data_IF_535014827142
#
_entry.id   IF_535014827142
#
_cell.length_a   1.000
_cell.length_b   1.000
_cell.length_c   1.000
_cell.angle_alpha   90.00
_cell.angle_beta   90.00
_cell.angle_gamma   90.00
#
_symmetry.space_group_name_H-M   'P 1'
#
loop_
_entity.id
_entity.type
_entity.pdbx_description
1 polymer ?
#
# COMPACT_ATOMS: atom_id res chain seq x y z
N UNK A 1 -8.48 -14.27 33.78
CA UNK A 1 -9.67 -13.58 32.78
C UNK A 1 -8.80 -12.30 32.50
N UNK A 2 -8.61 -11.97 31.13
CA UNK A 2 -8.09 -11.15 30.81
C UNK A 2 -8.73 -9.70 31.31
N UNK A 3 -7.75 -8.64 31.43
CA UNK A 3 -8.29 -7.51 32.06
C UNK A 3 -8.87 -6.39 31.24
N UNK A 4 -9.98 -5.98 30.46
CA UNK A 4 -10.45 -5.14 29.83
C UNK A 4 -9.57 -3.97 29.78
N UNK A 5 -8.80 -3.70 28.54
CA UNK A 5 -7.94 -1.72 28.55
C UNK A 5 -8.99 -1.05 28.35
N UNK A 6 -9.45 -0.12 29.41
CA UNK A 6 -9.82 0.90 29.96
C UNK A 6 -9.54 1.84 28.36
N UNK A 7 -10.62 1.87 27.07
CA UNK A 7 -10.45 2.81 26.59
C UNK A 7 -10.45 4.97 26.93
N UNK A 8 -9.40 5.56 27.11
CA UNK A 8 -10.00 6.84 27.33
C UNK A 8 -9.72 7.80 26.39
N UNK A 9 -11.14 8.21 26.06
CA UNK A 9 -12.03 9.35 24.86
C UNK A 9 -10.92 10.36 25.66
N UNK A 10 -9.88 11.61 24.51
CA UNK A 10 -9.75 12.52 24.71
C UNK A 10 -10.16 13.25 23.58
N UNK A 11 -11.49 14.59 24.00
CA UNK A 11 -11.67 15.26 23.30
C UNK A 11 -10.72 16.63 22.74
N UNK A 12 -10.35 16.88 21.26
CA UNK A 12 -10.03 18.06 21.36
C UNK A 12 -11.07 19.39 20.83
N UNK A 13 -10.78 20.43 21.05
CA UNK A 13 -11.57 21.30 20.72
C UNK A 13 -11.39 22.12 19.61
N UNK A 14 -11.21 22.65 18.80
CA UNK A 14 -10.82 24.06 18.22
C UNK A 14 -11.88 25.06 17.85
N UNK A 15 -11.49 26.33 17.69
CA UNK A 15 -11.85 27.20 17.82
C UNK A 15 -11.07 27.95 15.90
N UNK A 16 -12.24 28.31 15.07
CA UNK A 16 -12.05 28.25 14.40
C UNK A 16 -13.06 29.24 13.23
N UNK A 17 -12.44 30.23 12.90
CA UNK A 17 -13.38 30.87 12.04
C UNK A 17 -13.78 30.49 10.86
N UNK A 18 -15.21 31.63 10.64
CA UNK A 18 -15.78 30.63 9.48
C UNK A 18 -14.96 30.26 8.06
N UNK A 19 -14.31 31.16 7.51
CA UNK A 19 -13.50 31.02 6.07
C UNK A 19 -12.38 29.34 6.44
N UNK A 20 -12.04 29.75 8.10
CA UNK A 20 -11.04 28.36 8.22
C UNK A 20 -12.03 26.99 7.88
N UNK A 21 -13.18 27.36 8.98
CA UNK A 21 -14.01 25.83 8.79
C UNK A 21 -14.27 25.47 7.38
N UNK A 22 -14.67 26.67 6.68
CA UNK A 22 -14.82 26.52 5.25
C UNK A 22 -13.19 25.72 4.08
N UNK A 23 -12.42 26.49 3.92
CA UNK A 23 -11.24 25.70 4.03
C UNK A 23 -10.69 24.23 4.36
N UNK A 24 -10.95 23.87 5.52
CA UNK A 24 -10.82 22.68 6.30
C UNK A 24 -11.95 22.08 6.36
N UNK A 25 -12.69 21.47 5.50
CA UNK A 25 -13.83 20.92 5.14
C UNK A 25 -13.67 20.53 3.62
N UNK A 26 -13.36 21.68 2.71
CA UNK A 26 -12.87 21.58 1.30
C UNK A 26 -11.90 20.88 1.76
N UNK A 27 -10.99 20.92 2.21
CA UNK A 27 -9.41 19.98 2.29
C UNK A 27 -9.93 18.81 2.72
N UNK A 28 -10.76 18.28 3.55
CA UNK A 28 -11.05 17.24 4.07
C UNK A 28 -11.88 16.06 2.47
N UNK A 29 -12.70 17.49 2.14
CA UNK A 29 -13.41 16.59 0.90
C UNK A 29 -12.80 16.49 -0.52
N UNK A 30 -11.72 17.04 -0.66
CA UNK A 30 -10.92 16.79 -1.74
C UNK A 30 -9.92 15.76 -1.22
N UNK A 31 -9.86 14.96 0.08
CA UNK A 31 -9.26 14.13 0.38
C UNK A 31 -9.44 12.91 0.95
N UNK A 32 -11.30 12.98 0.37
CA UNK A 32 -12.44 11.91 0.92
C UNK A 32 -12.44 11.79 2.06
N UNK A 33 -12.22 12.43 3.49
CA UNK A 33 -12.17 12.40 4.71
C UNK A 33 -12.94 12.92 5.33
N UNK A 34 -13.35 12.69 6.33
CA UNK A 34 -14.08 13.32 7.26
C UNK A 34 -12.64 14.73 8.32
N UNK A 35 -13.61 15.67 8.10
CA UNK A 35 -12.59 16.96 9.16
C UNK A 35 -11.88 16.60 10.00
N UNK A 36 -12.80 15.47 10.65
CA UNK A 36 -11.96 15.29 11.90
C UNK A 36 -11.05 14.26 12.10
N UNK A 37 -10.94 13.48 11.30
CA UNK A 37 -9.89 12.42 10.52
C UNK A 37 -8.60 13.44 10.18
N UNK A 38 -9.17 13.65 9.13
CA UNK A 38 -7.92 15.26 8.77
C UNK A 38 -7.10 15.76 10.02
N UNK A 39 -7.55 16.58 11.37
CA UNK A 39 -7.12 16.81 11.84
C UNK A 39 -6.33 16.36 12.80
N UNK A 40 -7.37 15.08 13.13
CA UNK A 40 -6.13 13.91 14.05
C UNK A 40 -4.57 13.27 13.25
N UNK A 41 -5.05 12.99 12.17
CA UNK A 41 -3.98 12.82 10.84
C UNK A 41 -2.60 13.98 10.98
N UNK A 42 -3.20 15.51 11.16
CA UNK A 42 -2.12 16.35 10.95
C UNK A 42 -1.77 16.80 12.25
N UNK A 43 -2.27 16.23 13.69
CA UNK A 43 -1.86 16.97 14.64
C UNK A 43 -0.83 15.20 15.10
N UNK A 44 -1.16 13.79 14.73
CA UNK A 44 -0.44 12.82 14.59
C UNK A 44 1.24 13.12 13.63
N UNK A 45 1.04 14.26 13.34
CA UNK A 45 2.41 14.62 12.04
C UNK A 45 1.84 13.45 10.91
N UNK A 46 1.12 13.00 10.71
CA UNK A 46 0.95 12.22 9.59
C UNK A 46 0.70 12.94 8.04
N UNK A 47 1.39 12.43 7.37
CA UNK A 47 1.09 13.37 5.64
C UNK A 47 -0.09 12.50 5.23
N UNK A 48 -0.98 13.65 5.19
CA UNK A 48 -2.75 13.31 4.13
C UNK A 48 -1.55 13.21 2.66
N UNK A 49 -1.17 12.07 1.89
CA UNK A 49 -0.84 11.89 0.57
C UNK A 49 -2.10 11.77 -0.17
N UNK A 50 -2.77 12.54 -1.18
CA UNK A 50 -3.34 11.83 -1.94
C UNK A 50 -2.88 11.20 -3.05
N UNK A 51 -3.33 9.88 -3.52
CA UNK A 51 -2.46 9.37 -4.42
C UNK A 51 -3.22 9.38 -5.98
N UNK A 52 -2.68 9.57 -6.71
CA UNK A 52 -3.49 10.31 -8.17
C UNK A 52 -4.18 8.93 -8.61
N UNK A 53 -5.54 8.85 -9.18
CA UNK A 53 -6.02 8.20 -9.65
C UNK A 53 -5.90 7.24 -10.69
N UNK A 54 -5.15 7.61 -11.14
CA UNK A 54 -3.98 6.47 -12.22
C UNK A 54 -3.02 6.14 -11.88
N UNK A 55 -2.53 6.32 -10.54
CA UNK A 55 -1.32 5.33 -10.09
C UNK A 55 -2.47 4.18 -9.43
N UNK A 56 -3.29 4.81 -8.48
CA UNK A 56 -3.48 3.76 -8.05
C UNK A 56 -4.31 2.74 -9.13
N UNK A 57 -5.01 3.25 -9.90
CA UNK A 57 -5.70 1.93 -10.84
C UNK A 57 -4.04 1.23 -11.53
N UNK A 58 -3.17 1.70 -12.25
CA UNK A 58 -2.15 1.08 -12.31
C UNK A 58 -1.46 -0.07 -11.24
N UNK A 59 -1.74 0.51 -9.70
CA UNK A 59 -0.82 -0.49 -8.90
C UNK A 59 -1.46 -1.63 -8.53
N UNK A 60 -3.56 -1.56 -8.99
CA UNK A 60 -3.95 -2.89 -8.75
C UNK A 60 -3.73 -3.34 -10.11
N UNK A 61 -3.95 -3.22 -11.38
CA UNK A 61 -3.29 -3.93 -12.66
C UNK A 61 -2.15 -4.72 -12.23
N UNK A 62 -0.92 -4.14 -11.68
CA UNK A 62 0.68 -4.42 -11.66
C UNK A 62 0.22 -5.81 -10.49
N UNK A 63 -0.65 -5.50 -9.05
CA UNK A 63 -1.17 -6.48 -8.77
C UNK A 63 -1.32 -7.80 -9.23
N UNK A 64 -2.31 -7.15 -10.16
CA UNK A 64 -3.37 -8.52 -11.11
C UNK A 64 -2.82 -9.29 -12.00
N UNK A 65 -1.08 -8.60 -12.49
CA UNK A 65 -0.35 -9.17 -13.53
C UNK A 65 0.45 -10.21 -12.58
N UNK A 66 0.73 -10.20 -10.80
CA UNK A 66 1.58 -10.75 -10.37
C UNK A 66 0.77 -11.74 -10.26
N UNK A 67 -0.33 -12.04 -9.35
CA UNK A 67 -1.40 -13.06 -9.33
C UNK A 67 -1.07 -14.28 -10.48
N UNK A 68 -1.04 -13.62 -11.94
CA UNK A 68 -1.62 -14.23 -13.32
C UNK A 68 -0.17 -15.31 -13.17
N UNK A 69 1.21 -14.49 -13.06
CA UNK A 69 2.39 -14.99 -12.69
C UNK A 69 2.22 -16.17 -11.91
N UNK A 70 2.21 -16.04 -10.75
CA UNK A 70 1.77 -16.70 -9.45
C UNK A 70 1.38 -18.10 -10.25
N UNK A 71 0.33 -17.76 -10.80
CA UNK A 71 -0.99 -19.13 -11.12
C UNK A 71 0.10 -19.82 -11.96
N UNK A 72 0.82 -18.90 -12.58
CA UNK A 72 1.33 -20.05 -13.86
C UNK A 72 2.16 -20.98 -13.96
N UNK A 73 3.47 -20.01 -12.55
CA UNK A 73 4.46 -21.12 -11.79
C UNK A 73 3.72 -22.79 -11.02
N UNK A 74 2.69 -22.02 -10.36
CA UNK A 74 1.95 -23.00 -9.71
C UNK A 74 1.48 -24.32 -10.60
N UNK A 75 0.52 -23.77 -11.60
CA UNK A 75 0.47 -24.71 -12.27
C UNK A 75 1.65 -25.50 -13.43
N UNK A 76 2.47 -24.69 -13.78
CA UNK A 76 4.04 -25.66 -13.79
C UNK A 76 4.26 -26.52 -13.02
N UNK A 77 4.24 -26.26 -12.07
CA UNK A 77 4.76 -27.20 -10.58
C UNK A 77 4.00 -28.37 -10.65
N UNK A 78 2.63 -27.95 -10.79
CA UNK A 78 1.76 -29.09 -10.30
C UNK A 78 0.80 -29.94 -11.42
N UNK A 79 2.09 -29.27 -12.90
CA UNK A 79 2.37 -30.76 -13.91
C UNK A 79 3.18 -31.17 -14.00
N UNK A 80 4.50 -31.34 -13.20
CA UNK A 80 5.94 -31.26 -13.06
C UNK A 80 4.93 -32.43 -12.22
N UNK A 81 4.51 -32.23 -10.90
CA UNK A 81 4.09 -33.39 -9.51
C UNK A 81 3.26 -34.21 -10.71
N UNK A 82 2.38 -34.42 -11.30
CA UNK A 82 2.16 -35.10 -11.73
C UNK A 82 2.50 -35.67 -12.80
N UNK A 83 3.72 -35.48 -13.29
CA UNK A 83 4.66 -36.81 -13.60
C UNK A 83 5.10 -36.32 -15.39
N UNK A 84 4.37 -34.85 -15.46
CA UNK A 84 3.97 -34.71 -16.69
C UNK A 84 5.45 -33.62 -17.32
N UNK A 85 5.99 -33.21 -18.22
CA UNK A 85 7.07 -32.57 -18.94
C UNK A 85 6.21 -31.16 -19.26
N UNK A 86 6.24 -30.07 -18.43
CA UNK A 86 5.46 -28.78 -19.32
C UNK A 86 6.77 -28.41 -20.10
N UNK A 87 6.05 -27.54 -20.57
CA UNK A 87 7.04 -25.96 -21.39
C UNK A 87 8.64 -25.81 -20.57
N UNK A 88 9.96 -26.03 -21.32
CA UNK A 88 10.69 -25.17 -20.25
C UNK A 88 10.72 -23.62 -19.93
N UNK A 89 10.27 -22.96 -18.49
CA UNK A 89 10.26 -21.92 -18.62
C UNK A 89 11.36 -21.72 -17.18
N UNK A 90 12.15 -20.69 -17.83
CA UNK A 90 13.08 -19.88 -16.65
C UNK A 90 12.13 -19.37 -15.40
N UNK A 91 12.26 -20.16 -14.19
CA UNK A 91 12.13 -19.16 -13.04
C UNK A 91 12.55 -17.79 -12.31
N UNK A 92 13.92 -18.16 -12.76
CA UNK A 92 14.29 -16.78 -12.47
C UNK A 92 14.14 -15.56 -12.83
N UNK A 93 13.70 -15.33 -14.48
CA UNK A 93 13.19 -14.54 -14.93
C UNK A 93 11.68 -13.95 -14.45
N UNK A 94 10.86 -15.13 -13.90
CA UNK A 94 9.64 -14.54 -13.32
C UNK A 94 9.96 -13.97 -12.09
N UNK A 95 10.77 -14.53 -10.97
CA UNK A 95 11.09 -14.15 -9.95
C UNK A 95 11.88 -12.57 -9.80
N UNK A 96 12.44 -12.39 -10.84
CA UNK A 96 13.03 -10.95 -11.25
C UNK A 96 11.81 -9.89 -11.47
N UNK A 97 10.68 -10.52 -12.35
CA UNK A 97 9.48 -9.66 -12.78
C UNK A 97 8.85 -9.69 -11.44
N UNK A 98 8.86 -10.65 -10.67
CA UNK A 98 7.60 -10.23 -9.74
C UNK A 98 8.32 -9.07 -8.89
N UNK A 99 9.45 -9.19 -8.27
CA UNK A 99 10.64 -8.31 -7.95
C UNK A 99 10.27 -6.56 -8.56
N UNK A 100 10.45 -6.73 -9.55
CA UNK A 100 10.37 -5.39 -10.60
C UNK A 100 9.06 -4.97 -10.15
N UNK A 101 7.67 -5.48 -10.38
CA UNK A 101 6.62 -5.31 -10.57
C UNK A 101 6.39 -4.72 -8.90
N UNK A 102 6.84 -5.20 -7.51
CA UNK A 102 6.47 -4.93 -6.49
C UNK A 102 6.88 -3.67 -6.00
N UNK A 103 8.55 -3.47 -6.75
CA UNK A 103 9.05 -1.83 -6.65
C UNK A 103 8.14 -0.99 -7.97
N UNK A 104 7.70 -1.05 -8.42
CA UNK A 104 7.14 0.06 -9.44
C UNK A 104 5.83 0.40 -8.47
N UNK A 105 5.19 -1.30 -8.03
CA UNK A 105 3.64 -0.85 -6.99
C UNK A 105 4.18 -0.35 -5.67
N UNK A 106 5.29 -0.15 -5.59
CA UNK A 106 5.89 0.83 -4.04
C UNK A 106 6.41 2.14 -4.91
N UNK A 107 6.61 2.30 -5.88
CA UNK A 107 6.90 3.87 -6.69
C UNK A 107 5.89 4.43 -7.05
N UNK A 108 4.32 4.01 -7.22
CA UNK A 108 3.00 4.54 -7.25
C UNK A 108 2.50 5.37 -6.23
N UNK A 109 2.66 4.78 -5.39
CA UNK A 109 2.02 4.71 -3.42
C UNK A 109 2.78 5.36 -2.73
N UNK A 110 4.28 5.35 -3.36
CA UNK A 110 5.34 6.31 -2.34
C UNK A 110 5.94 7.31 -3.20
N UNK A 111 5.18 8.54 -3.17
CA UNK A 111 6.68 9.64 -3.78
C UNK A 111 8.10 9.91 -3.15
N UNK A 112 8.89 9.27 -3.72
CA UNK A 112 10.49 9.79 -3.29
C UNK A 112 11.01 8.52 -2.49
N UNK A 113 12.32 8.98 -3.36
CA UNK A 113 13.60 7.77 -3.58
C UNK A 113 14.09 7.17 -2.12
N UNK A 114 13.85 7.97 -0.75
CA UNK A 114 13.95 7.89 0.20
C UNK A 114 12.92 6.96 1.02
N UNK A 115 11.25 7.43 0.59
CA UNK A 115 10.52 6.16 1.04
C UNK A 115 10.63 4.96 0.75
N UNK A 116 10.88 4.69 -0.88
CA UNK A 116 10.77 3.68 -1.35
C UNK A 116 12.53 2.46 -0.88
N UNK A 117 13.29 3.73 -1.02
CA UNK A 117 14.61 2.62 0.01
C UNK A 117 14.23 2.24 1.21
N UNK A 118 13.59 3.12 2.38
CA UNK A 118 13.04 2.65 3.50
C UNK A 118 12.37 0.94 4.06
N UNK A 119 11.75 0.98 2.55
CA UNK A 119 10.59 -0.01 2.55
C UNK A 119 11.25 -1.10 2.00
N UNK A 120 11.96 -0.92 0.63
CA UNK A 120 12.39 -1.96 -0.21
C UNK A 120 13.34 -2.67 1.32
N UNK A 121 14.22 -1.66 1.93
CA UNK A 121 15.10 -2.18 3.00
C UNK A 121 14.45 -2.91 4.26
N UNK A 122 12.96 -2.91 3.98
CA UNK A 122 12.48 -3.59 5.25
C UNK A 122 11.93 -4.68 5.14
N UNK A 123 11.67 -5.10 3.34
CA UNK A 123 10.88 -5.86 2.83
C UNK A 123 12.39 -7.34 2.59
N UNK A 124 13.38 -6.96 2.23
CA UNK A 124 14.71 -7.46 2.03
C UNK A 124 15.14 -8.05 3.99
N UNK A 125 14.39 -7.70 4.96
CA UNK A 125 15.04 -8.52 6.53
C UNK A 125 13.29 -9.71 7.07
N UNK A 126 13.08 -9.76 6.48
CA UNK A 126 12.32 -10.45 6.58
C UNK A 126 13.28 -12.05 6.49
N UNK A 127 14.52 -12.02 5.96
CA UNK A 127 15.38 -13.57 6.17
C UNK A 127 16.48 -14.04 7.65
N UNK A 128 15.58 -13.61 8.40
CA UNK A 128 16.55 -14.07 9.66
C UNK A 128 15.83 -14.74 10.63
#
# INVERSE_FOLDING_TARGET
>A
MAAKQKQHTVRFEMLLTKEQNEHWQALAESNGISKAELVRRRMAGCRIKSIPQINWKCYWQLLKISEDISQILKAHNDVITKGLTPPPIDFNTFEKLLREISTLRLCLILEGEEEINKEVKKSDNWEE
#
